data_IF_545054521456
#
_entry.id   IF_545054521456
#
_cell.length_a   1.000
_cell.length_b   1.000
_cell.length_c   1.000
_cell.angle_alpha   90.00
_cell.angle_beta   90.00
_cell.angle_gamma   90.00
#
_symmetry.space_group_name_H-M   'P 1'
#
loop_
_entity.id
_entity.type
_entity.pdbx_description
1 polymer ?
#
# COMPACT_ATOMS: atom_id res chain seq x y z
N UNK A 1 9.17 -75.04 -29.29
CA UNK A 1 10.24 -74.43 -28.35
C UNK A 1 10.31 -72.92 -28.41
N UNK A 2 10.08 -72.60 -27.00
CA UNK A 2 9.89 -71.40 -26.75
C UNK A 2 10.09 -69.91 -26.94
N UNK A 3 9.05 -69.03 -26.24
CA UNK A 3 8.66 -68.53 -25.88
C UNK A 3 9.44 -67.63 -24.73
N UNK A 4 9.28 -66.48 -24.89
CA UNK A 4 9.99 -65.21 -24.08
C UNK A 4 8.95 -64.11 -24.29
N UNK A 5 8.16 -63.40 -23.63
CA UNK A 5 7.69 -62.16 -23.30
C UNK A 5 7.02 -60.82 -23.73
N UNK A 6 5.27 -61.00 -24.41
CA UNK A 6 4.77 -59.34 -24.03
C UNK A 6 3.87 -59.29 -23.45
N UNK A 7 4.07 -58.59 -22.23
CA UNK A 7 3.55 -57.90 -20.90
C UNK A 7 3.94 -57.45 -19.89
N UNK A 8 4.09 -56.23 -19.62
CA UNK A 8 2.95 -55.24 -19.12
C UNK A 8 3.56 -53.67 -18.77
N UNK A 9 2.90 -52.94 -19.55
CA UNK A 9 2.53 -51.31 -18.99
C UNK A 9 1.88 -50.65 -19.51
N UNK A 10 0.48 -51.12 -19.49
CA UNK A 10 -0.66 -50.47 -19.34
C UNK A 10 -1.68 -50.65 -18.48
N UNK A 11 -1.50 -49.89 -17.39
CA UNK A 11 -2.06 -50.19 -16.25
C UNK A 11 -2.12 -48.88 -15.09
N UNK A 12 -1.23 -47.87 -15.04
CA UNK A 12 -0.88 -47.04 -14.04
C UNK A 12 -2.06 -45.77 -14.44
N UNK A 13 -1.94 -45.47 -15.40
CA UNK A 13 -2.81 -44.13 -16.07
C UNK A 13 -4.33 -43.91 -15.74
N UNK A 14 -4.99 -45.14 -15.71
CA UNK A 14 -6.89 -44.69 -15.65
C UNK A 14 -6.94 -45.07 -13.84
N UNK A 15 -5.84 -45.60 -13.06
CA UNK A 15 -6.04 -45.47 -11.77
C UNK A 15 -5.79 -44.21 -11.24
N UNK A 16 -4.73 -42.90 -11.55
CA UNK A 16 -4.54 -41.71 -11.61
C UNK A 16 -5.92 -40.72 -11.82
N UNK A 17 -6.30 -41.32 -13.02
CA UNK A 17 -7.26 -39.94 -13.81
C UNK A 17 -8.55 -40.65 -12.05
N UNK A 18 -9.03 -41.65 -11.93
CA UNK A 18 -9.88 -41.97 -11.31
C UNK A 18 -10.50 -41.57 -9.84
N UNK A 19 -8.66 -41.50 -9.14
CA UNK A 19 -8.84 -40.70 -8.31
C UNK A 19 -8.86 -39.43 -7.92
N UNK A 20 -8.26 -38.33 -9.33
CA UNK A 20 -8.61 -36.90 -9.26
C UNK A 20 -9.34 -36.58 -9.31
N UNK A 21 -10.83 -37.65 -10.26
CA UNK A 21 -12.39 -36.90 -10.45
C UNK A 21 -12.77 -37.24 -9.06
N UNK A 22 -12.62 -38.59 -7.93
CA UNK A 22 -13.48 -38.51 -6.55
C UNK A 22 -12.47 -37.89 -5.69
N UNK A 23 -11.23 -36.76 -6.09
CA UNK A 23 -10.77 -36.08 -5.28
C UNK A 23 -11.55 -35.13 -5.27
N UNK A 24 -12.00 -34.60 -6.69
CA UNK A 24 -12.84 -33.56 -6.93
C UNK A 24 -14.08 -33.32 -6.97
N UNK A 25 -14.83 -34.53 -6.73
CA UNK A 25 -16.21 -34.66 -6.53
C UNK A 25 -16.51 -35.01 -4.84
N UNK A 26 -15.55 -35.21 -4.18
CA UNK A 26 -15.79 -34.85 -2.84
C UNK A 26 -15.59 -33.33 -2.26
N UNK A 27 -14.93 -32.45 -3.21
CA UNK A 27 -14.64 -31.57 -2.61
C UNK A 27 -16.02 -30.71 -2.67
N UNK A 28 -17.05 -31.22 -3.58
CA UNK A 28 -18.20 -30.50 -3.48
C UNK A 28 -19.76 -30.94 -2.69
N UNK A 29 -19.60 -32.00 -2.55
CA UNK A 29 -20.43 -32.04 -1.14
C UNK A 29 -20.60 -31.74 0.02
N UNK A 30 -19.88 -30.66 0.50
CA UNK A 30 -19.68 -29.94 1.97
C UNK A 30 -20.35 -28.46 1.77
N UNK A 31 -21.14 -28.37 1.22
CA UNK A 31 -22.34 -27.23 1.12
C UNK A 31 -23.56 -27.23 1.19
N UNK A 32 -24.11 -27.96 1.91
CA UNK A 32 -25.77 -27.91 1.85
C UNK A 32 -25.95 -27.11 3.28
N UNK A 33 -26.52 -26.23 2.86
CA UNK A 33 -27.38 -25.19 3.95
C UNK A 33 -28.37 -25.74 4.76
N UNK A 34 -28.65 -25.88 6.15
CA UNK A 34 -29.52 -26.45 6.44
C UNK A 34 -30.38 -25.26 6.62
N UNK A 35 -31.87 -24.86 6.11
CA UNK A 35 -32.78 -24.17 6.72
C UNK A 35 -33.17 -23.80 7.99
N UNK A 36 -32.85 -23.09 8.62
CA UNK A 36 -33.88 -22.76 9.83
C UNK A 36 -34.35 -21.48 9.72
N UNK A 37 -36.27 -22.04 9.25
CA UNK A 37 -36.88 -21.18 9.12
C UNK A 37 -37.43 -20.53 10.75
N UNK A 38 -37.72 -19.02 10.90
CA UNK A 38 -38.17 -19.21 12.16
C UNK A 38 -39.62 -18.87 12.00
N UNK A 39 -39.98 -19.58 13.59
CA UNK A 39 -41.43 -19.86 13.43
C UNK A 39 -41.75 -18.54 14.27
N UNK A 40 -43.33 -17.91 14.51
CA UNK A 40 -43.59 -16.72 14.78
C UNK A 40 -44.21 -16.83 16.28
N UNK A 41 -43.83 -16.14 17.10
CA UNK A 41 -44.49 -15.33 17.89
C UNK A 41 -44.41 -16.40 19.57
N UNK A 42 -43.86 -15.73 20.26
CA UNK A 42 -44.01 -15.84 22.12
C UNK A 42 -43.73 -14.66 22.88
N UNK A 43 -44.26 -13.25 23.06
CA UNK A 43 -44.18 -12.59 23.83
C UNK A 43 -43.81 -13.33 25.63
N UNK A 44 -43.49 -12.95 26.67
CA UNK A 44 -43.93 -12.48 27.64
C UNK A 44 -43.69 -10.92 28.04
N UNK A 45 -44.01 -10.33 28.33
CA UNK A 45 -43.94 -8.91 28.81
C UNK A 45 -43.30 -8.66 30.07
N UNK A 46 -42.54 -7.19 29.82
CA UNK A 46 -42.18 -6.44 31.32
C UNK A 46 -40.99 -6.17 32.33
N UNK A 47 -40.62 -4.91 31.65
CA UNK A 47 -39.44 -4.17 32.70
C UNK A 47 -37.87 -4.59 32.17
N UNK A 48 -37.05 -3.48 32.72
CA UNK A 48 -36.88 -2.31 32.64
C UNK A 48 -35.69 -1.73 31.88
N UNK A 49 -35.91 -0.91 31.56
CA UNK A 49 -34.76 0.12 30.39
C UNK A 49 -33.79 0.84 31.58
N UNK A 50 -32.43 0.60 31.74
CA UNK A 50 -31.22 1.62 32.30
C UNK A 50 -31.19 3.10 31.75
N UNK A 51 -31.52 3.81 32.02
CA UNK A 51 -31.17 5.36 31.31
C UNK A 51 -29.99 5.16 31.35
N UNK A 52 -29.36 6.72 30.29
CA UNK A 52 -27.89 6.90 29.96
C UNK A 52 -27.50 7.64 31.35
N UNK A 53 -26.36 7.28 31.80
CA UNK A 53 -25.47 7.63 32.61
C UNK A 53 -25.11 9.41 32.28
N UNK A 54 -25.48 10.54 32.58
CA UNK A 54 -25.10 11.85 32.39
C UNK A 54 -23.43 11.88 32.64
N UNK A 55 -22.95 12.93 32.06
CA UNK A 55 -21.71 13.82 32.03
C UNK A 55 -20.84 13.59 33.53
N UNK A 56 -20.21 12.65 33.68
CA UNK A 56 -19.33 12.48 34.89
C UNK A 56 -17.87 13.06 34.24
N UNK A 57 -17.77 14.16 35.26
CA UNK A 57 -16.61 15.05 35.14
C UNK A 57 -15.13 14.13 35.16
N UNK A 58 -14.51 13.97 34.16
CA UNK A 58 -13.13 13.37 34.42
C UNK A 58 -11.93 14.03 35.99
N UNK A 59 -11.91 13.29 36.82
CA UNK A 59 -11.03 13.39 37.82
C UNK A 59 -9.54 13.06 37.46
N UNK A 60 -8.40 13.72 37.16
CA UNK A 60 -7.07 13.21 36.76
C UNK A 60 -7.03 11.88 37.62
N UNK A 61 -6.78 10.80 37.06
CA UNK A 61 -5.97 9.48 38.08
C UNK A 61 -5.22 10.19 38.07
N UNK A 62 -4.28 9.75 39.42
CA UNK A 62 -3.27 9.76 40.22
C UNK A 62 -2.42 8.62 40.22
N UNK A 63 -1.61 8.82 39.37
CA UNK A 63 -0.56 7.72 38.97
C UNK A 63 0.26 7.43 40.33
N UNK A 64 0.70 6.50 41.38
CA UNK A 64 1.72 6.29 42.22
C UNK A 64 2.68 6.25 41.21
N UNK A 65 3.89 6.99 42.17
CA UNK A 65 4.91 7.40 41.30
C UNK A 65 6.34 6.76 41.16
N UNK A 66 6.01 5.34 41.42
CA UNK A 66 7.05 4.36 41.22
C UNK A 66 7.07 3.40 39.87
N UNK A 67 6.69 3.83 39.10
CA UNK A 67 6.71 3.42 37.33
C UNK A 67 7.46 4.60 36.43
N UNK A 68 8.35 5.52 36.69
CA UNK A 68 9.43 5.98 35.94
C UNK A 68 10.60 4.78 35.64
N UNK A 69 10.94 4.44 34.75
CA UNK A 69 11.86 3.72 34.15
C UNK A 69 13.07 4.71 34.50
N UNK A 70 14.40 4.71 35.65
CA UNK A 70 15.18 5.02 35.54
C UNK A 70 16.06 5.03 34.15
N UNK A 71 16.30 6.22 33.60
CA UNK A 71 17.33 6.37 32.60
C UNK A 71 18.33 6.15 33.14
N UNK A 72 19.91 5.69 32.35
CA UNK A 72 20.63 5.07 32.87
C UNK A 72 21.93 6.30 32.64
N UNK A 73 21.63 7.36 31.76
CA UNK A 73 22.36 8.14 31.23
C UNK A 73 22.29 10.10 32.29
N UNK A 74 22.96 10.07 33.13
CA UNK A 74 23.09 11.15 33.77
C UNK A 74 24.24 12.16 32.95
N UNK A 75 23.91 12.77 32.37
CA UNK A 75 24.49 14.43 32.15
C UNK A 75 24.35 14.60 30.36
N UNK A 76 23.90 14.50 29.52
CA UNK A 76 23.77 14.40 28.26
C UNK A 76 22.33 15.37 28.40
N UNK A 77 22.45 16.42 27.51
CA UNK A 77 21.27 17.20 27.22
C UNK A 77 20.53 16.31 26.30
N UNK A 78 19.03 16.33 26.99
CA UNK A 78 17.83 15.07 26.50
C UNK A 78 17.77 15.93 24.78
N UNK A 79 17.85 14.98 23.88
CA UNK A 79 17.84 15.11 22.51
C UNK A 79 16.08 15.74 22.55
N UNK A 80 15.51 16.32 21.78
CA UNK A 80 14.58 17.26 22.04
C UNK A 80 13.18 15.84 21.91
N UNK A 81 12.02 16.19 22.55
CA UNK A 81 11.30 14.84 22.74
C UNK A 81 10.35 14.80 21.50
N UNK A 82 10.91 16.19 20.45
CA UNK A 82 9.97 15.93 19.59
C UNK A 82 10.38 15.95 17.97
N UNK A 83 11.19 15.64 16.75
CA UNK A 83 12.08 16.27 16.19
C UNK A 83 11.73 17.41 15.72
N UNK A 84 12.90 18.12 15.30
CA UNK A 84 12.77 19.60 15.10
C UNK A 84 12.32 19.39 13.54
N UNK A 85 11.14 19.93 13.37
CA UNK A 85 10.74 20.73 12.23
C UNK A 85 11.74 21.43 11.42
N UNK A 86 11.35 21.17 9.99
CA UNK A 86 12.90 22.12 8.96
C UNK A 86 12.04 23.25 9.29
N UNK A 87 12.81 24.36 9.71
CA UNK A 87 12.29 25.62 9.38
C UNK A 87 11.82 25.85 8.29
N UNK A 88 10.41 26.60 7.43
CA UNK A 88 10.04 26.87 6.81
C UNK A 88 10.68 27.71 6.26
N UNK A 89 10.96 28.37 4.92
CA UNK A 89 11.38 29.21 4.00
C UNK A 89 10.74 29.93 2.49
N UNK A 90 10.94 30.77 1.98
CA UNK A 90 10.27 30.79 0.70
C UNK A 90 11.46 30.74 -0.38
N UNK A 91 10.83 29.41 -1.33
CA UNK A 91 11.61 28.84 -2.37
C UNK A 91 12.36 29.60 -3.52
N UNK A 92 13.13 29.24 -4.00
CA UNK A 92 13.81 29.66 -4.89
C UNK A 92 13.19 29.10 -6.05
N UNK A 93 11.94 29.69 -6.83
CA UNK A 93 11.86 28.87 -7.92
C UNK A 93 12.72 29.74 -9.06
N UNK A 94 12.57 28.55 -10.32
CA UNK A 94 12.82 28.98 -12.19
C UNK A 94 11.98 29.59 -12.42
N UNK A 95 11.04 30.04 -12.26
CA UNK A 95 10.33 31.07 -12.25
C UNK A 95 9.94 30.79 -14.25
N UNK A 96 10.05 29.70 -14.44
CA UNK A 96 9.41 28.85 -16.10
C UNK A 96 8.88 28.07 -16.06
N UNK A 97 7.91 27.16 -14.73
CA UNK A 97 6.93 26.46 -14.57
C UNK A 97 5.75 27.30 -14.89
N UNK A 98 4.64 27.44 -16.32
CA UNK A 98 3.60 28.14 -16.02
C UNK A 98 2.12 28.38 -14.91
N UNK A 99 2.26 27.99 -14.08
CA UNK A 99 1.38 27.78 -13.22
C UNK A 99 1.47 28.69 -11.84
N UNK A 100 0.38 28.41 -11.23
CA UNK A 100 0.05 29.00 -9.81
C UNK A 100 -0.05 28.08 -8.93
N UNK A 101 1.23 27.71 -7.95
CA UNK A 101 1.05 26.80 -7.20
C UNK A 101 0.34 27.00 -5.52
N UNK A 102 -0.04 28.38 -5.61
CA UNK A 102 -1.22 28.51 -4.63
C UNK A 102 -2.61 28.21 -4.86
N UNK A 103 -3.08 27.81 -5.64
CA UNK A 103 -4.15 27.49 -6.05
C UNK A 103 -4.40 25.69 -5.22
N UNK A 104 -3.18 25.15 -5.35
CA UNK A 104 -2.69 23.42 -4.97
C UNK A 104 -2.30 23.55 -3.43
N UNK A 105 -1.55 25.16 -2.73
CA UNK A 105 -1.19 25.09 -2.10
C UNK A 105 -1.55 24.38 -0.55
N UNK A 106 -2.91 23.82 -0.30
CA UNK A 106 -3.54 23.07 0.50
C UNK A 106 -2.64 21.73 0.60
N UNK A 107 -3.39 20.99 -0.51
CA UNK A 107 -2.62 19.96 -0.98
C UNK A 107 -0.59 19.43 -0.83
N UNK A 108 -0.20 20.67 -1.37
CA UNK A 108 0.80 21.03 -1.31
C UNK A 108 1.69 20.86 -0.04
N UNK A 109 1.21 21.46 1.25
CA UNK A 109 1.21 21.74 2.26
C UNK A 109 0.81 19.83 3.03
N UNK A 110 0.15 19.69 2.96
CA UNK A 110 -0.23 17.81 2.97
C UNK A 110 0.65 17.06 3.00
N UNK A 111 1.22 17.13 1.35
CA UNK A 111 2.11 16.43 1.11
C UNK A 111 3.37 16.70 1.75
N UNK A 112 4.06 17.64 1.85
CA UNK A 112 5.28 18.24 2.79
C UNK A 112 4.72 17.40 3.92
N UNK A 113 4.15 17.86 4.83
CA UNK A 113 3.99 17.05 5.82
C UNK A 113 4.13 15.83 6.16
N UNK A 114 2.63 15.07 5.24
CA UNK A 114 3.41 13.67 4.93
C UNK A 114 4.67 12.88 4.66
N UNK A 115 5.87 13.58 4.00
CA UNK A 115 6.71 13.81 3.29
C UNK A 115 7.90 14.38 4.13
N UNK A 116 7.59 15.25 5.40
CA UNK A 116 8.66 15.33 6.42
C UNK A 116 9.79 14.63 6.56
N UNK A 117 10.49 15.52 6.28
CA UNK A 117 12.30 15.19 6.75
C UNK A 117 12.63 13.39 7.28
N UNK A 118 11.85 13.61 8.60
CA UNK A 118 12.08 12.85 10.31
C UNK A 118 10.75 11.33 9.17
N UNK A 119 10.13 11.79 9.29
CA UNK A 119 8.91 10.74 8.88
C UNK A 119 9.17 10.24 7.80
N UNK A 120 9.78 10.67 6.24
CA UNK A 120 9.89 10.19 5.02
C UNK A 120 10.86 9.12 5.36
N UNK A 121 11.70 8.56 6.12
CA UNK A 121 12.65 7.99 6.45
C UNK A 121 11.60 6.12 7.12
N UNK A 122 10.66 6.54 7.24
CA UNK A 122 10.22 5.41 7.99
C UNK A 122 8.97 5.20 7.14
N UNK A 123 8.44 5.87 6.77
CA UNK A 123 6.32 6.10 5.95
C UNK A 123 6.75 6.54 4.17
N UNK A 124 8.07 6.43 4.01
CA UNK A 124 7.90 6.76 2.53
C UNK A 124 7.33 5.92 1.67
N UNK A 125 7.22 4.47 2.01
CA UNK A 125 6.88 4.06 0.77
C UNK A 125 5.35 3.76 1.02
N UNK A 126 5.06 3.93 1.90
CA UNK A 126 3.40 3.76 2.57
C UNK A 126 2.49 5.00 2.70
N UNK A 127 2.91 6.17 2.53
CA UNK A 127 2.44 7.61 2.82
C UNK A 127 3.29 8.52 1.71
N UNK A 128 4.17 8.66 2.36
CA UNK A 128 5.33 9.88 1.35
C UNK A 128 4.91 9.94 0.02
N UNK A 129 5.53 8.32 -0.36
CA UNK A 129 5.72 8.39 -2.27
C UNK A 129 4.67 8.31 -2.37
N UNK A 130 3.44 7.21 -2.25
CA UNK A 130 1.89 7.76 -2.74
C UNK A 130 1.27 8.74 -3.03
N UNK A 131 1.72 10.04 -1.72
CA UNK A 131 1.44 11.47 -1.64
C UNK A 131 2.04 12.15 -2.85
N UNK A 132 2.92 12.08 -2.38
CA UNK A 132 3.99 12.31 -3.31
C UNK A 132 3.70 12.29 -5.05
N UNK A 133 3.03 10.91 -5.34
CA UNK A 133 2.43 10.95 -6.66
C UNK A 133 1.42 11.41 -7.09
N UNK A 134 0.82 11.21 -5.55
CA UNK A 134 -0.74 11.97 -5.89
C UNK A 134 -0.86 13.59 -6.02
N UNK A 135 -0.11 14.15 -5.53
CA UNK A 135 0.41 15.61 -6.06
C UNK A 135 1.03 16.06 -7.57
N UNK A 136 1.63 15.12 -7.95
CA UNK A 136 1.97 15.25 -9.27
C UNK A 136 1.02 15.14 -10.15
N UNK A 137 0.17 13.95 -10.06
CA UNK A 137 -1.01 13.90 -11.05
C UNK A 137 -2.23 15.25 -10.79
N UNK A 138 -2.18 15.32 -9.56
CA UNK A 138 -3.10 16.68 -9.71
C UNK A 138 -3.13 17.95 -10.36
N UNK A 139 -1.57 18.21 -9.84
CA UNK A 139 -0.40 19.19 -10.55
C UNK A 139 -0.61 18.77 -12.48
N UNK A 140 -0.66 17.93 -12.69
CA UNK A 140 -0.71 17.77 -13.89
C UNK A 140 -2.18 17.63 -14.38
N UNK A 141 -3.31 17.81 -13.64
CA UNK A 141 -4.78 18.43 -13.91
C UNK A 141 -4.64 19.10 -13.98
N UNK A 142 -3.91 20.17 -12.91
CA UNK A 142 -4.10 21.82 -13.00
C UNK A 142 -3.15 22.60 -14.48
N UNK A 143 -2.62 21.69 -14.94
CA UNK A 143 -1.84 22.55 -16.18
C UNK A 143 -2.16 22.60 -16.87
N UNK A 144 -3.51 20.85 -16.91
CA UNK A 144 -4.65 20.78 -18.33
C UNK A 144 -5.41 21.26 -18.24
N UNK A 145 -5.82 21.81 -17.32
CA UNK A 145 -6.89 23.43 -17.23
C UNK A 145 -6.60 24.17 -18.31
N UNK A 146 -5.40 25.18 -18.20
CA UNK A 146 -4.78 25.45 -19.07
C UNK A 146 -4.46 25.58 -20.48
N UNK A 147 -4.30 24.57 -20.79
CA UNK A 147 -3.40 23.61 -21.73
C UNK A 147 -4.22 22.82 -22.19
N UNK A 148 -4.63 22.40 -23.49
CA UNK A 148 -5.34 21.18 -24.03
C UNK A 148 -4.27 20.10 -24.27
N UNK A 149 -3.54 19.97 -23.02
CA UNK A 149 -2.45 18.67 -23.34
C UNK A 149 -2.42 18.13 -21.49
N UNK A 150 -2.65 16.73 -21.90
CA UNK A 150 -2.69 15.70 -20.26
C UNK A 150 -1.25 15.38 -19.62
N UNK A 151 -0.37 15.98 -20.40
CA UNK A 151 0.60 15.52 -19.96
C UNK A 151 1.88 17.33 -20.23
N UNK A 152 3.15 17.57 -19.47
CA UNK A 152 4.04 18.60 -19.99
C UNK A 152 5.18 18.27 -21.03
N UNK A 153 5.92 19.44 -21.80
CA UNK A 153 6.84 19.09 -23.00
C UNK A 153 7.72 18.79 -21.57
N UNK A 154 8.86 18.12 -22.52
CA UNK A 154 10.35 17.79 -21.66
C UNK A 154 10.98 18.77 -21.03
N UNK A 155 11.16 20.19 -21.54
CA UNK A 155 11.81 21.49 -21.05
C UNK A 155 10.94 21.90 -19.73
N UNK A 156 9.52 21.81 -19.98
CA UNK A 156 8.50 22.49 -18.82
C UNK A 156 8.48 21.60 -17.51
N UNK A 157 8.42 20.12 -17.81
CA UNK A 157 8.47 19.15 -17.06
C UNK A 157 9.66 19.12 -16.16
N UNK A 158 10.86 19.53 -16.58
CA UNK A 158 12.11 19.91 -15.88
C UNK A 158 11.91 20.66 -14.63
N UNK A 159 11.42 22.17 -15.36
CA UNK A 159 11.52 22.98 -14.75
C UNK A 159 10.19 23.39 -13.87
N UNK A 160 8.90 22.45 -13.76
CA UNK A 160 8.11 22.56 -13.06
C UNK A 160 8.16 21.42 -12.01
N UNK A 161 8.85 20.21 -12.32
CA UNK A 161 9.21 19.62 -11.10
C UNK A 161 10.89 20.12 -10.17
N UNK A 162 11.26 20.89 -10.46
CA UNK A 162 11.94 21.50 -9.56
C UNK A 162 11.09 22.35 -8.79
N UNK A 163 10.55 23.00 -9.64
CA UNK A 163 9.71 24.05 -8.77
C UNK A 163 8.86 23.03 -7.45
N UNK A 164 8.04 22.28 -8.09
CA UNK A 164 7.76 21.63 -7.19
C UNK A 164 8.30 20.72 -6.18
N UNK A 165 9.71 20.32 -6.20
CA UNK A 165 10.40 19.50 -5.14
C UNK A 165 10.84 20.86 -3.91
N UNK A 166 11.44 22.47 -4.67
CA UNK A 166 11.85 23.58 -3.99
C UNK A 166 10.70 23.91 -2.98
N UNK A 167 9.20 23.85 -3.50
CA UNK A 167 8.28 24.23 -2.51
C UNK A 167 7.92 22.97 -1.38
N UNK A 168 7.84 21.52 -1.90
CA UNK A 168 8.02 21.08 -0.83
C UNK A 168 9.61 21.03 0.24
N UNK A 169 10.38 21.14 -0.22
CA UNK A 169 11.62 21.04 0.63
C UNK A 169 11.42 22.42 1.59
N UNK A 170 11.19 23.38 0.58
CA UNK A 170 10.76 24.75 1.64
C UNK A 170 9.61 24.74 2.94
N UNK A 171 8.67 23.85 2.68
CA UNK A 171 7.71 23.18 3.80
C UNK A 171 8.09 22.37 4.57
N UNK A 172 9.58 21.64 4.65
CA UNK A 172 9.79 20.76 5.47
C UNK A 172 10.05 19.45 4.84
N UNK A 173 9.48 19.70 3.59
CA UNK A 173 9.75 17.72 2.99
C UNK A 173 11.06 17.89 2.75
N UNK A 174 11.54 16.03 2.68
CA UNK A 174 12.42 15.71 2.24
C UNK A 174 13.03 16.16 0.97
N UNK A 175 14.42 16.72 1.08
CA UNK A 175 14.59 17.57 -0.19
C UNK A 175 15.31 16.35 -1.22
N UNK A 176 15.55 14.63 -0.96
CA UNK A 176 16.01 13.60 -1.63
C UNK A 176 14.41 13.21 -2.08
N UNK A 177 13.36 13.62 -1.95
CA UNK A 177 12.18 12.99 -2.16
C UNK A 177 11.99 12.46 -3.82
N UNK A 178 12.76 13.00 -4.86
CA UNK A 178 12.63 12.39 -6.15
C UNK A 178 13.55 11.15 -6.09
N UNK A 179 14.49 10.49 -5.58
CA UNK A 179 15.19 9.41 -5.54
C UNK A 179 14.72 8.80 -4.69
N UNK A 180 14.20 9.47 -3.22
CA UNK A 180 13.74 8.03 -2.30
C UNK A 180 12.51 7.74 -2.93
N UNK A 181 11.16 8.45 -4.00
CA UNK A 181 9.88 8.09 -4.39
C UNK A 181 10.27 7.30 -5.80
N UNK A 182 11.35 7.26 -6.34
CA UNK A 182 12.07 6.73 -7.54
C UNK A 182 10.97 7.41 -8.94
N UNK A 183 10.87 9.04 -8.38
CA UNK A 183 9.88 9.69 -9.69
C UNK A 183 11.07 10.67 -10.28
N UNK A 184 11.06 11.22 -11.52
CA UNK A 184 11.38 11.62 -12.20
C UNK A 184 10.43 12.86 -13.00
N UNK A 185 11.29 13.71 -13.43
CA UNK A 185 10.63 14.68 -14.57
C UNK A 185 10.01 14.47 -15.60
N UNK A 186 10.93 13.22 -16.26
CA UNK A 186 9.86 12.39 -17.22
C UNK A 186 8.56 11.60 -16.77
N UNK A 187 8.45 11.58 -15.67
CA UNK A 187 6.80 10.81 -15.23
C UNK A 187 5.49 12.21 -15.36
N UNK A 188 6.34 13.75 -15.72
CA UNK A 188 4.94 14.06 -15.78
C UNK A 188 4.88 14.32 -17.73
N UNK A 189 5.61 14.06 -18.26
CA UNK A 189 5.47 13.86 -19.80
C UNK A 189 4.51 12.84 -20.46
N UNK A 190 4.16 12.28 -19.55
CA UNK A 190 3.28 10.82 -20.23
C UNK A 190 4.48 9.69 -20.58
N UNK A 191 5.50 10.09 -20.50
CA UNK A 191 6.71 8.96 -21.56
C UNK A 191 5.95 8.05 -22.52
N UNK A 192 6.40 7.01 -22.76
CA UNK A 192 5.74 6.40 -24.06
C UNK A 192 4.24 6.50 -23.71
N UNK A 193 3.33 6.38 -23.31
CA UNK A 193 2.19 6.71 -23.88
C UNK A 193 1.53 7.70 -25.20
N UNK A 194 1.10 6.77 -25.96
CA UNK A 194 0.84 7.59 -27.17
C UNK A 194 -0.38 8.51 -27.43
N UNK A 195 -1.43 8.65 -26.11
CA UNK A 195 -2.12 9.48 -26.01
C UNK A 195 -2.07 10.40 -25.48
N UNK A 196 -1.73 11.91 -25.42
CA UNK A 196 -1.41 12.92 -24.51
C UNK A 196 -2.26 14.22 -24.79
N UNK A 197 -3.03 14.29 -25.86
CA UNK A 197 -4.02 15.70 -25.97
C UNK A 197 -5.56 14.69 -24.96
N UNK A 198 -6.28 15.44 -25.13
CA UNK A 198 -7.68 15.73 -24.21
C UNK A 198 -8.93 14.96 -25.18
N UNK A 199 -8.57 15.71 -26.35
CA UNK A 199 -9.75 15.37 -27.55
C UNK A 199 -9.51 13.74 -27.88
N UNK A 200 -8.50 13.28 -27.98
CA UNK A 200 -8.11 11.89 -28.23
C UNK A 200 -8.38 11.15 -27.00
N UNK A 201 -8.08 11.54 -25.86
CA UNK A 201 -8.34 10.57 -24.85
C UNK A 201 -9.67 10.61 -24.39
N UNK A 202 -10.86 11.52 -24.43
CA UNK A 202 -11.84 11.62 -24.66
C UNK A 202 -13.17 10.91 -25.55
N UNK A 203 -12.51 10.85 -27.13
CA UNK A 203 -12.59 9.79 -28.16
C UNK A 203 -12.68 8.62 -27.56
N UNK A 204 -11.29 7.77 -27.01
CA UNK A 204 -10.89 6.45 -27.02
C UNK A 204 -11.40 5.88 -25.60
N UNK A 205 -11.44 6.69 -24.71
CA UNK A 205 -12.19 5.91 -23.30
C UNK A 205 -13.85 6.56 -23.17
N UNK A 206 -13.89 5.78 -22.18
CA UNK A 206 -15.29 5.72 -21.94
C UNK A 206 -15.18 7.04 -20.02
N UNK A 207 -15.42 8.04 -20.72
CA UNK A 207 -14.92 8.88 -19.31
C UNK A 207 -16.26 8.86 -18.77
N UNK A 208 -17.63 8.47 -18.78
CA UNK A 208 -18.47 8.76 -18.10
C UNK A 208 -18.50 7.55 -16.75
N UNK A 209 -17.99 6.54 -17.56
CA UNK A 209 -17.91 5.47 -16.36
C UNK A 209 -16.86 5.32 -15.90
N UNK A 210 -15.61 6.37 -16.17
CA UNK A 210 -14.03 6.26 -16.17
C UNK A 210 -14.67 7.25 -14.61
N UNK A 211 -15.20 8.70 -14.65
CA UNK A 211 -15.52 9.23 -13.59
C UNK A 211 -16.93 9.31 -12.78
N UNK A 212 -17.88 8.39 -13.13
CA UNK A 212 -18.39 7.39 -11.86
C UNK A 212 -17.75 6.46 -11.15
N UNK A 213 -16.63 5.98 -11.49
CA UNK A 213 -15.73 5.24 -10.87
C UNK A 213 -14.85 5.64 -9.77
N UNK A 214 -14.40 7.09 -10.05
CA UNK A 214 -13.54 7.94 -9.73
C UNK A 214 -13.96 8.80 -8.93
N UNK A 215 -15.19 9.45 -8.95
CA UNK A 215 -15.29 10.68 -8.32
C UNK A 215 -15.78 10.71 -6.89
N UNK A 216 -16.45 9.56 -6.70
CA UNK A 216 -16.59 9.17 -5.20
C UNK A 216 -15.73 7.80 -4.96
N UNK A 217 -14.90 7.59 -4.49
CA UNK A 217 -14.13 6.77 -4.02
C UNK A 217 -14.12 6.54 -2.72
N UNK A 218 -15.25 4.82 -2.40
CA UNK A 218 -15.53 4.45 -0.99
C UNK A 218 -14.12 3.81 -0.39
N UNK A 219 -13.83 3.65 0.46
CA UNK A 219 -12.21 3.01 1.10
C UNK A 219 -13.21 1.87 1.17
N UNK A 220 -13.80 1.32 1.60
CA UNK A 220 -13.83 -0.07 2.04
C UNK A 220 -14.07 -0.87 0.93
N UNK A 221 -14.99 0.08 0.18
CA UNK A 221 -15.35 -0.46 -1.66
C UNK A 221 -13.91 -0.86 -2.56
N UNK A 222 -13.43 0.45 -2.21
CA UNK A 222 -12.17 -0.10 -2.92
C UNK A 222 -10.93 -0.80 -2.23
N UNK A 223 -11.01 -0.92 -1.19
CA UNK A 223 -9.81 -1.78 -1.30
C UNK A 223 -10.54 -3.25 -1.07
N UNK A 224 -11.63 -3.72 -0.76
CA UNK A 224 -12.12 -4.99 -0.74
C UNK A 224 -12.61 -5.72 -1.85
N UNK A 225 -12.93 -4.56 -2.98
CA UNK A 225 -14.04 -4.66 -3.99
C UNK A 225 -13.84 -3.59 -5.39
N UNK A 226 -12.11 -3.32 -5.65
CA UNK A 226 -11.99 -1.97 -6.58
C UNK A 226 -12.95 -1.87 -7.84
N UNK A 227 -13.03 -0.58 -7.46
CA UNK A 227 -13.76 -0.22 -9.24
C UNK A 227 -12.86 0.95 -9.42
N UNK A 228 -12.72 1.88 -8.82
CA UNK A 228 -11.55 2.80 -9.82
C UNK A 228 -10.38 2.34 -10.28
N UNK A 229 -10.17 1.68 -9.43
CA UNK A 229 -8.01 1.01 -9.68
C UNK A 229 -8.61 0.56 -11.32
N UNK A 230 -9.48 -0.38 -11.45
CA UNK A 230 -10.08 -1.18 -12.74
C UNK A 230 -10.31 -0.54 -13.54
N UNK A 231 -10.92 0.61 -13.69
CA UNK A 231 -11.20 1.38 -14.32
C UNK A 231 -10.30 2.27 -15.28
N UNK A 232 -9.62 2.76 -14.14
CA UNK A 232 -7.84 3.39 -14.18
C UNK A 232 -7.37 2.43 -15.16
N UNK A 233 -7.09 1.01 -14.93
CA UNK A 233 -6.24 0.07 -15.63
C UNK A 233 -7.03 -0.17 -17.31
N UNK A 234 -8.25 -0.07 -17.49
CA UNK A 234 -8.75 -0.01 -18.55
C UNK A 234 -8.64 1.09 -19.46
N UNK A 235 -9.25 2.06 -19.08
CA UNK A 235 -8.51 3.18 -19.43
C UNK A 235 -7.27 3.34 -20.30
N UNK A 236 -6.10 2.90 -19.06
CA UNK A 236 -4.95 2.91 -19.41
C UNK A 236 -4.82 2.09 -20.37
N UNK A 237 -5.25 0.98 -20.37
CA UNK A 237 -4.76 -0.25 -21.35
C UNK A 237 -5.60 0.39 -22.88
N UNK A 238 -6.91 0.69 -22.93
CA UNK A 238 -7.17 1.64 -24.36
C UNK A 238 -6.66 2.55 -24.71
N UNK A 239 -6.14 3.23 -24.06
CA UNK A 239 -5.00 4.39 -24.51
C UNK A 239 -3.69 3.87 -25.11
N UNK A 240 -3.36 2.72 -24.58
CA UNK A 240 -1.89 2.44 -24.90
C UNK A 240 -1.56 1.98 -26.36
N UNK A 241 -2.76 1.83 -26.81
CA UNK A 241 -2.87 0.60 -27.88
C UNK A 241 -2.23 -0.65 -27.81
N UNK A 242 -2.04 -0.89 -26.28
CA UNK A 242 -1.35 -2.79 -26.22
C UNK A 242 -3.41 -4.01 -26.55
N UNK A 243 -2.63 -4.08 -28.17
CA UNK A 243 -4.07 -5.22 -28.40
C UNK A 243 -3.23 -6.04 -27.47
N UNK A 244 -4.32 -6.91 -27.26
CA UNK A 244 -3.42 -8.14 -26.17
C UNK A 244 -3.85 -9.52 -27.52
N UNK A 245 -2.74 -9.50 -28.17
CA UNK A 245 -2.34 -10.46 -29.01
C UNK A 245 -1.41 -11.42 -28.41
N UNK A 246 -1.69 -12.39 -28.20
CA UNK A 246 -0.52 -13.39 -27.25
C UNK A 246 0.50 -13.59 -28.64
N UNK A 247 1.21 -12.86 -29.00
CA UNK A 247 2.57 -12.96 -29.58
C UNK A 247 3.90 -12.79 -28.91
N UNK A 248 4.29 -14.43 -29.06
CA UNK A 248 5.34 -14.44 -28.30
C UNK A 248 6.43 -14.45 -29.55
N UNK A 249 7.07 -12.97 -29.57
CA UNK A 249 8.92 -12.46 -30.64
C UNK A 249 9.54 -11.82 -29.51
N UNK A 250 10.67 -12.51 -28.76
CA UNK A 250 11.68 -11.32 -28.89
C UNK A 250 12.01 -11.26 -29.55
N UNK A 251 12.33 -9.53 -29.59
CA UNK A 251 13.60 -9.10 -30.64
C UNK A 251 13.95 -8.08 -29.96
N UNK A 252 15.04 -7.70 -29.59
CA UNK A 252 15.61 -7.21 -28.51
C UNK A 252 16.02 -5.66 -29.56
N UNK A 253 15.44 -4.50 -29.64
CA UNK A 253 15.91 -2.95 -29.60
C UNK A 253 14.71 -2.42 -28.24
N UNK A 254 15.55 -1.77 -28.17
CA UNK A 254 14.97 -0.63 -26.62
C UNK A 254 14.05 0.25 -26.72
N UNK A 255 12.73 -1.26 -26.91
CA UNK A 255 11.33 -0.12 -26.91
C UNK A 255 11.24 -0.66 -25.15
N UNK A 256 10.24 0.51 -25.12
CA UNK A 256 9.23 0.59 -23.70
C UNK A 256 8.80 -0.95 -23.38
N UNK A 257 8.74 -1.49 -22.56
CA UNK A 257 8.16 -2.85 -22.11
C UNK A 257 6.58 -2.52 -21.58
N UNK A 258 6.37 -3.35 -22.19
CA UNK A 258 4.40 -3.03 -22.36
C UNK A 258 4.33 -2.49 -20.87
N UNK A 259 4.63 -2.98 -20.05
CA UNK A 259 4.16 -2.70 -18.95
C UNK A 259 4.82 -1.40 -18.98
N UNK A 260 5.93 -0.66 -18.92
CA UNK A 260 6.68 0.50 -18.42
C UNK A 260 5.18 1.65 -19.86
N UNK A 261 4.56 0.99 -21.11
CA UNK A 261 3.79 1.95 -21.36
C UNK A 261 2.32 1.87 -20.60
N UNK A 262 2.27 0.95 -20.59
CA UNK A 262 0.79 0.57 -19.20
C UNK A 262 0.94 1.75 -18.39
N UNK A 263 2.15 1.69 -17.54
CA UNK A 263 2.33 2.56 -16.18
C UNK A 263 2.36 4.14 -16.65
N UNK A 264 3.22 4.10 -18.17
CA UNK A 264 2.38 5.80 -18.40
C UNK A 264 1.46 6.42 -18.91
N UNK A 265 0.84 5.39 -19.33
CA UNK A 265 -0.63 5.65 -19.65
C UNK A 265 -1.90 5.92 -18.57
N UNK A 266 -1.24 5.41 -17.70
CA UNK A 266 -2.01 4.90 -16.06
C UNK A 266 -2.06 6.61 -15.54
N UNK A 267 -0.57 6.90 -15.71
CA UNK A 267 -0.35 8.49 -15.18
C UNK A 267 -0.93 9.70 -16.14
N UNK A 268 -1.36 9.26 -17.34
CA UNK A 268 -2.30 10.06 -18.17
C UNK A 268 -3.83 10.38 -18.39
N UNK A 269 -3.85 8.97 -17.48
CA UNK A 269 -5.72 8.80 -16.76
C UNK A 269 -5.97 9.59 -15.80
N UNK A 270 -4.66 9.04 -14.73
CA UNK A 270 -5.01 10.14 -13.34
C UNK A 270 -4.70 11.55 -13.63
N UNK A 271 -4.25 12.09 -14.64
CA UNK A 271 -3.72 13.79 -14.96
C UNK A 271 -5.37 13.86 -15.62
N UNK A 272 -5.91 13.40 -16.33
CA UNK A 272 -7.41 13.47 -16.95
C UNK A 272 -7.95 13.75 -15.61
N UNK A 273 -8.22 12.74 -14.51
CA UNK A 273 -9.39 12.76 -13.26
C UNK A 273 -9.36 13.57 -12.86
N UNK A 274 -7.76 14.61 -12.25
CA UNK A 274 -7.36 15.48 -11.91
C UNK A 274 -8.24 16.83 -12.32
N UNK A 275 -7.87 16.70 -13.71
CA UNK A 275 -8.51 17.70 -14.50
C UNK A 275 -9.64 18.23 -14.31
N UNK A 276 -10.76 16.82 -14.24
CA UNK A 276 -12.55 17.08 -14.24
C UNK A 276 -13.04 16.77 -12.71
N UNK A 277 -12.25 16.70 -11.63
CA UNK A 277 -12.49 16.91 -10.68
C UNK A 277 -12.07 17.97 -10.17
N UNK A 278 -12.69 18.33 -8.74
CA UNK A 278 -12.32 19.94 -8.05
C UNK A 278 -10.58 19.13 -7.25
N UNK A 279 -9.92 20.32 -7.25
CA UNK A 279 -8.47 19.75 -6.28
C UNK A 279 -8.38 18.83 -5.15
N UNK A 280 -8.90 19.15 -4.52
CA UNK A 280 -9.55 18.44 -3.36
C UNK A 280 -10.37 17.46 -3.25
N UNK A 281 -11.24 16.66 -4.48
CA UNK A 281 -11.86 15.59 -4.43
C UNK A 281 -10.74 14.71 -5.42
N UNK A 282 -10.06 15.30 -5.85
CA UNK A 282 -9.20 14.18 -6.77
C UNK A 282 -7.90 14.12 -5.34
N UNK A 283 -7.80 14.92 -4.80
CA UNK A 283 -6.81 14.56 -3.79
C UNK A 283 -7.20 13.32 -2.67
N UNK A 284 -8.44 13.45 -2.27
CA UNK A 284 -9.27 12.31 -1.66
C UNK A 284 -9.35 10.98 -2.14
N UNK A 285 -9.75 11.38 -3.49
CA UNK A 285 -10.14 9.98 -4.10
C UNK A 285 -7.97 9.30 -4.56
N UNK A 286 -7.38 9.91 -4.77
CA UNK A 286 -5.98 9.14 -4.99
C UNK A 286 -5.26 8.61 -4.10
N UNK A 287 -5.64 9.53 -2.38
CA UNK A 287 -4.99 9.58 -1.06
C UNK A 287 -5.68 8.16 -1.11
N UNK A 288 -6.90 7.87 -1.11
CA UNK A 288 -7.51 6.64 -0.73
C UNK A 288 -7.16 5.60 -1.67
N UNK A 289 -7.01 5.31 -2.92
CA UNK A 289 -6.70 4.74 -4.25
C UNK A 289 -5.50 4.03 -3.47
N UNK A 290 -4.35 5.23 -2.86
CA UNK A 290 -2.87 5.07 -3.08
C UNK A 290 -3.21 4.17 -1.82
N UNK A 291 -3.87 4.34 -0.62
CA UNK A 291 -3.82 3.69 0.92
C UNK A 291 -4.75 2.18 0.69
N UNK A 292 -5.36 1.76 -0.19
CA UNK A 292 -5.80 0.29 -0.82
C UNK A 292 -4.76 -0.05 -1.31
N UNK A 293 -3.99 0.01 -2.49
CA UNK A 293 -2.74 -0.62 -2.91
C UNK A 293 -1.63 -0.91 -1.98
N UNK A 294 -1.09 0.04 -0.79
CA UNK A 294 -0.15 -0.27 -0.08
C UNK A 294 -0.11 -1.24 0.93
N UNK A 295 -1.12 -1.99 0.89
CA UNK A 295 -1.75 -2.69 1.55
C UNK A 295 -1.30 -4.64 1.26
N UNK A 296 -1.19 -4.55 -0.80
CA UNK A 296 -0.84 -6.22 -1.26
C UNK A 296 0.72 -6.60 -1.40
N UNK A 297 1.52 -6.07 -0.49
CA UNK A 297 3.37 -6.55 -1.12
C UNK A 297 3.56 -6.29 0.47
N UNK A 298 4.38 -7.40 0.80
CA UNK A 298 5.38 -6.89 2.00
C UNK A 298 6.72 -5.86 1.13
N UNK A 299 7.29 -4.40 2.01
CA UNK A 299 7.94 -3.41 1.45
C UNK A 299 9.64 -3.99 2.09
N UNK A 300 9.33 -4.64 2.87
CA UNK A 300 10.48 -4.99 3.85
C UNK A 300 11.29 -5.49 2.84
N UNK A 301 13.22 -5.37 2.63
CA UNK A 301 14.04 -6.08 2.32
C UNK A 301 15.05 -6.85 3.39
N UNK A 302 14.79 -7.89 2.53
CA UNK A 302 14.95 -9.53 3.42
C UNK A 302 16.72 -9.36 2.98
N UNK A 303 17.54 -9.35 3.80
CA UNK A 303 18.97 -10.36 3.71
C UNK A 303 18.48 -11.68 4.37
N UNK A 304 20.02 -12.23 3.64
CA UNK A 304 19.97 -13.99 3.68
C UNK A 304 19.86 -13.62 6.04
N UNK A 305 19.01 -14.58 6.61
CA UNK A 305 18.60 -14.88 7.91
C UNK A 305 19.70 -15.87 8.17
N UNK A 306 21.48 -15.56 7.96
CA UNK A 306 22.01 -16.69 8.33
C UNK A 306 22.23 -17.64 9.29
N UNK A 307 22.33 -16.23 10.52
CA UNK A 307 22.37 -16.61 12.11
C UNK A 307 21.09 -17.17 12.58
N UNK A 308 19.73 -16.77 11.84
CA UNK A 308 18.71 -17.20 12.66
C UNK A 308 18.77 -18.76 12.01
N UNK A 309 18.98 -19.08 11.00
CA UNK A 309 18.92 -20.39 10.12
C UNK A 309 19.96 -21.23 10.89
N UNK A 310 21.52 -20.97 11.16
CA UNK A 310 22.22 -21.57 11.88
C UNK A 310 21.87 -21.92 13.10
N UNK A 311 20.86 -21.00 14.33
CA UNK A 311 20.93 -21.02 15.32
C UNK A 311 19.04 -21.80 15.55
N UNK A 312 18.13 -21.65 14.37
CA UNK A 312 17.16 -22.63 15.04
C UNK A 312 16.88 -23.85 13.51
N UNK A 313 17.72 -23.98 12.72
CA UNK A 313 17.72 -25.45 11.60
C UNK A 313 17.31 -26.68 12.99
N UNK A 314 16.75 -27.60 12.43
CA UNK A 314 16.81 -29.02 13.24
C UNK A 314 16.44 -29.00 15.16
N UNK A 315 15.69 -28.26 15.62
CA UNK A 315 15.42 -27.57 16.80
C UNK A 315 13.59 -28.60 16.59
N UNK A 316 13.90 -29.36 17.99
CA UNK A 316 12.64 -29.80 18.49
C UNK A 316 11.85 -29.06 19.94
N UNK A 317 12.89 -28.25 20.05
CA UNK A 317 11.84 -27.59 21.50
C UNK A 317 12.46 -25.69 21.35
N UNK A 318 12.23 -25.37 22.17
CA UNK A 318 12.52 -24.19 22.33
C UNK A 318 14.23 -23.84 22.43
N UNK A 319 14.75 -22.80 21.39
CA UNK A 319 15.88 -22.53 21.74
C UNK A 319 16.46 -20.96 22.38
N UNK A 320 16.77 -20.68 23.85
CA UNK A 320 16.83 -18.95 23.66
C UNK A 320 17.76 -19.11 22.53
N UNK A 321 18.63 -19.36 21.91
CA UNK A 321 19.65 -18.74 21.02
C UNK A 321 18.83 -18.47 19.64
N UNK A 322 17.93 -19.72 19.23
CA UNK A 322 17.31 -19.37 18.32
C UNK A 322 16.32 -17.70 18.68
N UNK A 323 15.79 -18.23 19.41
CA UNK A 323 14.76 -16.78 19.51
C UNK A 323 15.78 -15.67 19.85
N UNK A 324 16.81 -15.80 20.34
CA UNK A 324 17.47 -14.13 20.38
C UNK A 324 18.01 -13.96 19.32
N UNK A 325 18.69 -14.60 18.15
CA UNK A 325 19.06 -14.33 17.22
C UNK A 325 17.92 -13.72 16.16
N UNK A 326 16.19 -14.41 15.79
CA UNK A 326 15.04 -14.24 15.27
C UNK A 326 14.67 -12.90 15.94
N UNK A 327 14.70 -12.70 17.20
CA UNK A 327 14.17 -11.19 17.69
C UNK A 327 15.69 -9.96 16.87
N UNK A 328 17.01 -10.32 17.02
CA UNK A 328 17.89 -9.28 16.71
C UNK A 328 17.00 -8.99 14.89
N UNK A 329 17.34 -9.80 13.97
CA UNK A 329 17.18 -10.00 13.35
C UNK A 329 15.50 -8.96 12.65
N UNK A 330 14.31 -9.65 13.13
CA UNK A 330 13.14 -8.63 13.33
C UNK A 330 13.46 -7.26 13.92
N UNK A 331 14.67 -7.04 14.93
CA UNK A 331 14.64 -5.73 15.26
C UNK A 331 15.22 -5.25 14.04
N UNK A 332 16.23 -5.54 13.58
CA UNK A 332 16.70 -4.82 12.19
C UNK A 332 15.89 -4.79 11.22
N UNK A 333 15.15 -5.45 10.90
CA UNK A 333 13.86 -5.26 9.47
C UNK A 333 12.92 -4.38 9.93
N UNK A 334 12.64 -4.13 11.25
CA UNK A 334 11.77 -3.34 12.03
C UNK A 334 12.01 -1.68 11.68
N UNK A 335 13.61 -1.52 11.51
CA UNK A 335 14.05 -0.55 11.45
C UNK A 335 13.95 0.05 10.01
N UNK A 336 13.31 -0.70 9.51
CA UNK A 336 13.88 -0.47 7.71
C UNK A 336 12.55 0.63 7.06
N UNK A 337 11.39 0.35 8.17
CA UNK A 337 10.48 1.21 7.83
C UNK A 337 8.90 0.51 8.71
N UNK A 338 7.78 1.71 8.62
CA UNK A 338 6.85 1.03 9.32
C UNK A 338 5.66 0.52 8.12
N UNK A 339 5.14 -0.50 8.30
CA UNK A 339 4.30 -1.90 7.87
C UNK A 339 3.10 -1.47 8.46
N UNK A 340 1.33 -1.92 7.66
CA UNK A 340 0.53 -1.97 8.52
C UNK A 340 0.21 -3.54 8.50
N UNK A 341 -0.81 -3.62 9.12
CA UNK A 341 -1.17 -5.02 9.97
C UNK A 341 -0.75 -6.12 8.54
N UNK A 342 -1.66 -5.67 7.57
CA UNK A 342 -1.54 -6.33 6.26
C UNK A 342 -0.34 -6.54 5.63
N UNK A 343 0.45 -5.70 5.62
CA UNK A 343 1.71 -5.60 4.68
C UNK A 343 2.32 -6.60 5.73
N UNK A 344 2.66 -6.75 7.44
CA UNK A 344 3.11 -7.50 8.09
C UNK A 344 2.82 -8.69 8.36
N UNK A 345 1.59 -9.30 8.00
CA UNK A 345 1.10 -10.82 7.34
C UNK A 345 2.02 -11.63 6.43
N UNK A 346 1.74 -10.41 5.20
CA UNK A 346 2.53 -10.64 3.93
C UNK A 346 4.31 -10.89 4.24
N UNK A 347 4.35 -10.09 5.12
CA UNK A 347 6.47 -10.11 5.39
C UNK A 347 6.69 -11.30 6.19
N UNK A 348 5.45 -11.68 7.33
CA UNK A 348 6.00 -12.72 8.16
C UNK A 348 5.86 -13.81 7.24
N UNK A 349 5.14 -14.06 6.09
CA UNK A 349 4.89 -14.99 5.65
C UNK A 349 6.37 -15.27 4.26
N UNK A 350 6.77 -14.11 3.55
CA UNK A 350 7.66 -14.29 3.15
C UNK A 350 9.34 -14.71 3.91
N UNK A 351 9.34 -14.09 5.18
CA UNK A 351 10.57 -14.32 5.62
C UNK A 351 10.19 -16.29 6.35
N UNK A 352 8.75 -16.53 6.99
CA UNK A 352 8.86 -17.97 6.87
C UNK A 352 8.93 -18.83 5.92
N UNK A 353 8.77 -18.40 4.50
CA UNK A 353 8.87 -19.08 3.56
C UNK A 353 10.34 -18.78 3.33
N UNK A 354 11.43 -17.87 3.47
CA UNK A 354 12.52 -18.01 3.54
C UNK A 354 13.50 -19.11 4.45
N UNK A 355 12.81 -18.92 5.79
CA UNK A 355 13.51 -19.86 6.61
C UNK A 355 13.09 -20.92 6.30
N UNK A 356 11.96 -21.63 5.32
CA UNK A 356 11.38 -22.96 5.51
C UNK A 356 12.52 -23.53 4.47
N UNK A 357 13.03 -22.48 3.43
CA UNK A 357 13.61 -23.29 2.34
C UNK A 357 15.11 -23.67 2.89
N UNK A 358 15.56 -22.54 3.78
CA UNK A 358 16.65 -23.12 4.60
C UNK A 358 17.06 -24.08 5.25
N UNK A 359 15.81 -24.69 5.35
CA UNK A 359 15.74 -26.24 6.18
C UNK A 359 15.62 -25.68 7.42
N UNK A 360 14.66 -24.31 8.27
CA UNK A 360 14.30 -24.04 8.95
C UNK A 360 12.59 -24.77 9.78
N UNK A 361 12.53 -25.70 9.76
CA UNK A 361 11.43 -26.80 9.39
C UNK A 361 10.11 -26.33 10.73
N UNK A 362 10.72 -26.07 11.90
CA UNK A 362 10.05 -25.58 12.89
C UNK A 362 9.29 -24.15 12.52
N UNK A 363 7.84 -24.25 13.50
CA UNK A 363 7.21 -23.10 13.53
C UNK A 363 7.83 -21.95 14.70
N UNK A 364 9.21 -21.12 14.14
CA UNK A 364 9.81 -20.38 14.97
C UNK A 364 9.13 -19.00 15.35
N UNK A 365 7.67 -19.01 14.67
CA UNK A 365 7.23 -17.57 14.94
C UNK A 365 6.54 -18.17 16.46
N UNK A 366 5.89 -19.05 16.69
CA UNK A 366 4.76 -19.53 17.53
C UNK A 366 6.18 -19.96 18.77
N UNK A 367 7.10 -20.77 18.41
CA UNK A 367 8.18 -21.51 19.40
C UNK A 367 8.89 -20.22 20.19
N UNK A 368 9.19 -18.90 19.74
CA UNK A 368 9.41 -17.36 20.11
C UNK A 368 8.63 -16.63 20.64
N UNK A 369 7.00 -16.76 20.52
CA UNK A 369 6.41 -15.64 20.54
C UNK A 369 6.34 -14.66 19.92
N UNK A 370 6.81 -14.90 18.58
CA UNK A 370 6.95 -13.66 17.88
C UNK A 370 5.56 -13.27 17.27
N UNK A 371 5.27 -12.14 17.07
CA UNK A 371 4.09 -11.52 17.04
C UNK A 371 3.96 -10.63 15.89
N UNK A 372 2.72 -10.64 14.78
CA UNK A 372 2.57 -9.84 13.57
C UNK A 372 2.96 -8.42 14.03
N UNK A 373 3.03 -7.79 15.55
CA UNK A 373 3.25 -6.59 15.92
C UNK A 373 4.76 -5.88 15.81
N UNK A 374 5.63 -7.37 16.02
CA UNK A 374 7.15 -7.45 15.97
C UNK A 374 7.91 -7.39 14.62
N UNK A 375 6.76 -7.42 13.39
CA UNK A 375 7.09 -6.78 12.27
C UNK A 375 7.08 -5.59 11.94
N UNK A 376 5.97 -4.49 12.66
CA UNK A 376 5.59 -3.26 13.01
C UNK A 376 6.31 -2.18 14.04
N UNK A 377 7.18 -0.86 13.53
CA UNK A 377 6.77 -0.20 15.01
C UNK A 377 5.89 0.29 15.32
N UNK A 378 5.03 -0.28 16.11
CA UNK A 378 4.09 0.52 16.77
C UNK A 378 4.19 1.23 17.84
N UNK A 379 5.28 1.82 18.51
CA UNK A 379 5.64 2.60 19.59
C UNK A 379 5.65 4.08 19.75
N UNK A 380 5.99 4.34 18.87
CA UNK A 380 6.11 6.22 18.63
C UNK A 380 5.63 7.00 18.14
N UNK A 381 4.45 7.03 17.46
CA UNK A 381 3.59 7.94 16.73
C UNK A 381 2.57 8.93 18.16
N UNK A 382 3.38 10.25 17.53
CA UNK A 382 2.61 11.19 18.61
C UNK A 382 1.36 11.16 18.57
N UNK A 383 1.02 11.94 19.65
CA UNK A 383 -1.05 11.96 20.19
C UNK A 383 -1.74 12.65 18.56
N UNK A 384 -1.68 13.15 17.68
CA UNK A 384 -1.98 13.90 16.71
C UNK A 384 -2.02 13.04 15.57
N UNK A 385 -1.24 11.75 15.52
CA UNK A 385 -1.52 10.88 14.47
C UNK A 385 -2.93 9.68 15.29
N UNK A 386 -2.62 9.02 15.80
CA UNK A 386 -3.65 8.30 16.83
C UNK A 386 -4.94 8.50 16.44
N UNK A 387 -5.47 9.85 16.21
CA UNK A 387 -6.96 10.59 15.75
C UNK A 387 -7.37 10.22 14.49
N UNK A 388 -6.41 10.62 13.18
CA UNK A 388 -6.20 10.40 11.95
C UNK A 388 -6.24 8.95 11.44
N UNK A 389 -5.38 8.11 11.79
CA UNK A 389 -5.00 6.52 11.25
C UNK A 389 -5.84 5.71 11.67
N UNK A 390 -5.62 6.19 13.11
CA UNK A 390 -6.52 4.78 13.94
C UNK A 390 -7.89 4.57 13.43
N UNK A 391 -8.86 5.90 13.38
CA UNK A 391 -9.95 6.06 12.88
C UNK A 391 -10.04 5.35 10.93
N UNK A 392 -9.35 5.68 10.44
CA UNK A 392 -9.50 5.53 9.35
C UNK A 392 -8.71 4.31 8.51
N UNK A 393 -7.88 3.58 9.55
CA UNK A 393 -7.28 1.85 9.27
C UNK A 393 -8.00 1.22 10.15
N UNK A 394 -8.77 1.40 11.25
CA UNK A 394 -9.70 0.39 12.05
C UNK A 394 -10.72 0.69 11.60
N UNK A 395 -11.55 1.57 10.32
CA UNK A 395 -12.92 1.63 9.92
C UNK A 395 -12.74 0.06 8.81
N UNK A 396 -11.42 0.18 7.85
CA UNK A 396 -11.05 -1.29 7.01
C UNK A 396 -10.41 -2.26 7.71
N UNK A 397 -10.25 -2.30 8.89
CA UNK A 397 -10.31 -3.24 10.10
C UNK A 397 -11.66 -4.52 9.89
N UNK A 398 -12.40 -4.10 10.26
CA UNK A 398 -13.70 -4.52 10.74
C UNK A 398 -14.61 -5.23 10.13
N UNK A 399 -15.27 -4.56 8.90
CA UNK A 399 -15.93 -4.47 8.05
C UNK A 399 -16.25 -5.35 7.06
N UNK A 400 -14.71 -5.94 6.13
CA UNK A 400 -14.37 -7.06 5.14
C UNK A 400 -14.80 -8.25 5.44
N UNK A 401 -14.58 -8.64 6.84
CA UNK A 401 -14.86 -10.16 7.57
C UNK A 401 -16.49 -10.00 7.88
N UNK A 402 -17.61 -9.07 7.42
CA UNK A 402 -19.00 -9.02 7.74
C UNK A 402 -19.68 -9.47 6.74
N UNK A 403 -18.96 -9.50 5.48
CA UNK A 403 -19.51 -9.77 3.83
C UNK A 403 -19.21 -11.01 3.61
N UNK A 404 -19.32 -12.31 3.74
CA UNK A 404 -19.56 -13.69 3.10
C UNK A 404 -20.44 -14.65 3.94
#
# INVERSE_FOLDING_TARGET
MNCVKIVSCLKGSFCHLRLVIALWLCSYQNVVALPLLPKPGQIPSTSELPSSPNSATFQPIEISPTMIPHYPFHGEPLPPMYPSFPKTYDPVLTGRCPVNFSVISSITAKTASDCTQSLSTVVGNVICCPQFNSLLHIFQGFYSNHFDTLVLQNALADDCFKDIISILASRGANSSLSSMCSVKSSNLTGGSCPVKDISTFENAVNTSKLLESCSTVDPLKECCRPFCQPAISEAALQISGIKMTLSDNKNIVEAPSEIDTLNDCKGVVYSWIAKKLRFEDANTAFRLLSSCKVNKACPLDFKQPSEVINACRNLAAPSPSCCSSLNAYITGIQKQMLITNRQAIICAAVFGYMLQKAGVMTNVYELCDVDLKDFSLQGFCLPWWSSIWARRVLASKLTCRSGI
#
